data_IF_732213038646
#
_entry.id   IF_732213038646
#
_cell.length_a   1.000
_cell.length_b   1.000
_cell.length_c   1.000
_cell.angle_alpha   90.00
_cell.angle_beta   90.00
_cell.angle_gamma   90.00
#
_symmetry.space_group_name_H-M   'P 1'
#
loop_
_entity.id
_entity.type
_entity.pdbx_description
1 polymer ?
#
# COMPACT_ATOMS: atom_id res chain seq x y z
N UNK A 1 -15.36 9.02 -7.95
CA UNK A 1 -14.78 9.19 -9.24
C UNK A 1 -13.90 10.29 -9.03
N UNK A 2 -13.08 10.51 -8.75
CA UNK A 2 -12.07 11.76 -8.64
C UNK A 2 -11.35 12.02 -10.36
N UNK A 3 -11.73 13.19 -10.91
CA UNK A 3 -11.46 12.77 -12.29
C UNK A 3 -10.07 13.15 -12.22
N UNK A 4 -9.52 12.32 -13.02
CA UNK A 4 -7.75 12.09 -13.41
C UNK A 4 -7.36 12.95 -14.55
N UNK A 5 -6.63 14.51 -14.25
CA UNK A 5 -6.36 14.93 -15.13
C UNK A 5 -4.54 14.66 -15.49
N UNK A 6 -4.12 14.37 -16.72
CA UNK A 6 -2.79 13.91 -17.59
C UNK A 6 -1.97 15.42 -17.83
N UNK A 7 -1.32 15.40 -16.85
CA UNK A 7 -0.13 16.61 -16.94
C UNK A 7 1.15 16.02 -17.52
N UNK A 8 1.15 16.68 -18.76
CA UNK A 8 2.51 16.59 -19.84
C UNK A 8 4.28 17.20 -19.20
N UNK A 9 5.03 16.84 -18.86
CA UNK A 9 6.05 16.63 -18.27
C UNK A 9 6.55 17.62 -19.23
N UNK A 10 7.10 19.09 -18.64
CA UNK A 10 8.15 20.74 -19.88
C UNK A 10 9.26 19.77 -20.37
N UNK A 11 9.37 20.52 -21.60
CA UNK A 11 10.65 19.82 -22.66
C UNK A 11 11.73 20.43 -22.00
N UNK A 12 11.95 20.83 -21.05
CA UNK A 12 13.45 20.62 -20.04
C UNK A 12 13.56 19.79 -19.15
N UNK A 13 12.40 18.63 -19.03
CA UNK A 13 12.50 17.57 -17.82
C UNK A 13 12.78 16.60 -18.71
N UNK A 14 13.53 15.61 -18.42
CA UNK A 14 13.98 14.51 -19.17
C UNK A 14 13.18 13.37 -18.51
N UNK A 15 12.01 12.76 -19.17
CA UNK A 15 11.17 11.75 -18.82
C UNK A 15 11.26 10.93 -18.16
N UNK A 16 12.63 9.75 -18.38
CA UNK A 16 13.40 8.92 -17.77
C UNK A 16 13.66 9.13 -16.60
N UNK A 17 14.13 10.38 -16.13
CA UNK A 17 14.63 10.95 -14.47
C UNK A 17 13.17 10.96 -13.99
N UNK A 18 12.23 11.64 -14.35
CA UNK A 18 11.02 11.52 -13.91
C UNK A 18 10.67 10.22 -13.77
N UNK A 19 10.58 9.52 -14.60
CA UNK A 19 10.34 8.19 -14.27
C UNK A 19 10.87 7.42 -12.87
N UNK A 20 11.86 7.63 -13.24
CA UNK A 20 13.16 6.88 -11.94
C UNK A 20 13.11 7.46 -10.57
N UNK A 21 12.46 8.63 -10.49
CA UNK A 21 12.19 9.23 -9.54
C UNK A 21 11.22 8.93 -8.62
N UNK A 22 9.96 9.17 -9.78
CA UNK A 22 8.28 8.29 -9.21
C UNK A 22 8.50 7.39 -8.94
N UNK A 23 9.19 6.24 -9.83
CA UNK A 23 9.55 4.66 -9.38
C UNK A 23 9.65 4.29 -8.20
N UNK A 24 11.30 5.38 -7.59
CA UNK A 24 12.06 5.19 -6.47
C UNK A 24 11.02 5.60 -5.55
N UNK A 25 9.71 6.63 -5.66
CA UNK A 25 9.04 6.73 -4.87
C UNK A 25 7.92 6.20 -4.36
N UNK A 26 7.42 5.09 -5.25
CA UNK A 26 6.55 3.97 -5.31
C UNK A 26 6.97 3.17 -4.90
N UNK A 27 8.08 2.50 -4.92
CA UNK A 27 9.05 1.86 -4.34
C UNK A 27 9.07 2.23 -2.93
N UNK A 28 9.61 3.16 -2.00
CA UNK A 28 9.87 3.49 -0.85
C UNK A 28 7.67 3.33 -0.13
N UNK A 29 7.20 4.09 -0.54
CA UNK A 29 6.21 4.23 -0.50
C UNK A 29 5.31 2.85 0.13
N UNK A 30 5.93 1.71 -1.05
CA UNK A 30 5.30 0.30 -1.20
C UNK A 30 6.03 -0.26 0.35
N UNK A 31 7.23 -0.08 0.63
CA UNK A 31 8.60 -0.67 1.55
C UNK A 31 7.56 0.45 3.04
N UNK A 32 7.63 1.51 2.86
CA UNK A 32 7.03 1.70 4.18
C UNK A 32 5.48 0.91 4.91
N UNK A 33 4.64 1.11 4.13
CA UNK A 33 3.36 0.57 4.17
C UNK A 33 3.47 -1.05 4.62
N UNK A 34 3.76 -1.80 3.44
CA UNK A 34 4.66 -3.17 3.97
C UNK A 34 5.07 -3.40 5.30
N UNK A 35 5.88 -2.26 5.48
CA UNK A 35 6.88 -2.39 6.72
C UNK A 35 5.91 -2.17 8.04
N UNK A 36 4.99 -2.01 7.92
CA UNK A 36 3.71 -1.07 8.60
C UNK A 36 2.76 -2.07 9.07
N UNK A 37 2.51 -2.47 7.93
CA UNK A 37 1.73 -4.11 8.31
C UNK A 37 2.56 -5.12 8.82
N UNK A 38 3.76 -5.31 8.87
CA UNK A 38 4.32 -6.83 9.35
C UNK A 38 3.89 -6.59 10.81
N UNK A 39 4.12 -5.76 11.70
CA UNK A 39 3.92 -5.88 12.67
C UNK A 39 2.58 -6.57 13.08
N UNK A 40 1.79 -6.64 12.77
CA UNK A 40 0.53 -7.14 13.04
C UNK A 40 0.37 -8.52 12.88
N UNK A 41 1.35 -8.99 11.53
CA UNK A 41 0.94 -10.08 11.17
C UNK A 41 1.99 -11.24 12.23
N UNK A 42 2.99 -10.22 12.74
CA UNK A 42 3.48 -11.33 13.88
C UNK A 42 3.32 -10.93 15.41
N UNK A 43 2.32 -9.59 15.18
CA UNK A 43 1.29 -10.18 16.95
C UNK A 43 0.20 -11.13 16.76
N UNK A 44 -0.13 -11.22 15.71
CA UNK A 44 -1.29 -12.27 15.72
C UNK A 44 -0.89 -13.23 14.95
N UNK A 45 -0.10 -13.85 14.19
CA UNK A 45 0.35 -14.84 14.02
C UNK A 45 -0.02 -15.20 12.54
N UNK A 46 -0.70 -14.73 11.71
CA UNK A 46 -1.67 -14.79 10.45
C UNK A 46 -1.62 -13.81 9.67
N UNK A 47 -2.07 -14.15 8.15
CA UNK A 47 -2.07 -12.83 7.35
C UNK A 47 -2.97 -11.93 7.62
N UNK A 48 -3.48 -10.70 7.07
CA UNK A 48 -4.46 -9.72 6.88
C UNK A 48 -5.55 -10.53 6.74
N UNK A 49 -6.25 -11.46 5.72
CA UNK A 49 -7.35 -12.32 5.42
C UNK A 49 -7.93 -12.94 6.70
N UNK A 50 -7.17 -13.48 7.09
CA UNK A 50 -7.30 -14.53 7.98
C UNK A 50 -7.53 -13.58 9.68
N UNK A 51 -6.54 -12.72 9.40
CA UNK A 51 -7.38 -12.20 11.01
C UNK A 51 -8.44 -11.25 10.94
N UNK A 52 -8.71 -10.98 9.95
CA UNK A 52 -9.93 -9.82 9.28
C UNK A 52 -11.23 -11.09 9.60
N UNK A 53 -11.25 -11.83 8.96
CA UNK A 53 -12.23 -12.89 9.52
C UNK A 53 -12.44 -13.47 10.49
N UNK A 54 -11.39 -13.72 11.06
CA UNK A 54 -11.15 -14.38 12.95
C UNK A 54 -11.82 -12.68 13.78
N UNK A 55 -11.61 -11.49 13.23
CA UNK A 55 -11.87 -10.57 14.84
C UNK A 55 -13.51 -10.09 13.72
N UNK A 56 -13.89 -10.94 12.61
CA UNK A 56 -15.67 -10.48 12.13
C UNK A 56 -15.91 -11.51 13.15
N UNK A 57 -15.89 -12.99 13.04
CA UNK A 57 -16.29 -14.15 13.69
C UNK A 57 -16.59 -14.55 14.79
N UNK A 58 -15.29 -13.22 15.32
CA UNK A 58 -15.59 -13.84 16.71
C UNK A 58 -16.88 -13.35 17.97
N UNK A 59 -17.18 -14.18 18.97
CA UNK A 59 -18.36 -14.31 19.50
C UNK A 59 -18.14 -13.21 20.54
N UNK A 60 -16.99 -13.27 21.39
CA UNK A 60 -16.89 -11.91 22.17
C UNK A 60 -15.80 -10.71 21.29
N UNK A 61 -16.23 -9.48 21.35
CA UNK A 61 -15.59 -8.60 20.54
C UNK A 61 -14.58 -7.91 21.46
N UNK A 62 -13.40 -7.71 20.97
CA UNK A 62 -12.48 -7.09 21.27
C UNK A 62 -11.75 -5.62 20.96
N UNK A 63 -12.09 -4.49 21.43
CA UNK A 63 -11.72 -3.12 20.78
C UNK A 63 -10.24 -3.16 20.39
N UNK A 64 -9.58 -3.53 21.05
CA UNK A 64 -7.74 -3.73 20.59
C UNK A 64 -7.60 -3.99 19.30
N UNK A 65 -8.55 -5.71 18.74
CA UNK A 65 -8.54 -6.36 17.77
C UNK A 65 -8.88 -5.32 16.84
N UNK A 66 -10.58 -4.72 17.08
CA UNK A 66 -10.81 -3.87 16.24
C UNK A 66 -9.78 -2.86 16.00
N UNK A 67 -9.55 -2.12 16.55
CA UNK A 67 -8.52 -1.08 16.19
C UNK A 67 -7.15 -1.61 15.29
N UNK A 68 -6.80 -2.58 15.86
CA UNK A 68 -5.81 -3.20 15.42
C UNK A 68 -6.40 -3.69 13.62
N UNK A 69 -7.26 -4.41 13.85
CA UNK A 69 -7.76 -4.68 12.50
C UNK A 69 -7.76 -3.53 11.38
N UNK A 70 -8.35 -2.36 11.90
CA UNK A 70 -8.49 -1.10 11.31
C UNK A 70 -7.34 -0.35 10.44
N UNK A 71 -6.25 -0.64 11.35
CA UNK A 71 -5.05 -0.36 11.21
C UNK A 71 -4.30 -0.97 10.22
N UNK A 72 -4.23 -2.24 10.25
CA UNK A 72 -3.76 -3.47 9.83
C UNK A 72 -4.66 -2.79 8.19
N UNK A 73 -5.34 -3.31 8.10
CA UNK A 73 -6.56 -2.79 6.41
C UNK A 73 -5.93 -1.56 6.06
N UNK A 74 -5.97 -0.15 6.40
CA UNK A 74 -5.35 0.89 6.06
C UNK A 74 -3.77 0.28 5.48
N UNK A 75 -2.60 -0.07 6.07
CA UNK A 75 -1.52 -0.36 6.00
C UNK A 75 -1.52 -1.50 4.85
N UNK A 76 -2.33 -2.26 4.87
CA UNK A 76 -2.24 -3.70 3.88
C UNK A 76 -2.90 -3.10 2.28
N UNK A 77 -4.01 -1.77 2.76
CA UNK A 77 -4.61 -1.31 1.28
C UNK A 77 -3.48 -0.53 0.63
N UNK A 78 -3.08 0.26 1.53
CA UNK A 78 -1.94 1.56 0.92
C UNK A 78 -0.71 0.83 0.81
N UNK A 79 -0.24 -0.37 1.26
CA UNK A 79 0.47 -0.62 0.07
C UNK A 79 0.40 -1.64 -0.72
N UNK A 80 -1.00 -2.35 -1.07
CA UNK A 80 -1.54 -2.95 -2.52
C UNK A 80 -1.44 -2.02 -3.39
N UNK A 81 -1.72 -0.67 -3.46
CA UNK A 81 -2.06 0.32 -3.93
C UNK A 81 -0.42 1.19 -4.25
N UNK A 82 0.42 1.06 -3.32
CA UNK A 82 1.44 1.89 -3.92
C UNK A 82 2.39 0.82 -4.68
N UNK A 83 2.33 -0.36 -4.54
CA UNK A 83 2.81 -1.98 -5.36
C UNK A 83 2.01 -1.64 -6.72
N UNK A 84 0.89 -1.45 -6.91
CA UNK A 84 0.35 -1.35 -8.12
C UNK A 84 0.51 -0.55 -9.51
N UNK A 85 1.00 0.53 -8.70
CA UNK A 85 1.43 2.03 -9.14
C UNK A 85 2.97 1.73 -9.11
N UNK A 86 3.98 1.12 -8.56
CA UNK A 86 5.19 0.59 -8.67
C UNK A 86 5.25 -0.10 -10.20
N UNK A 87 4.25 -1.01 -10.00
CA UNK A 87 4.21 -1.99 -11.23
C UNK A 87 3.70 -0.90 -12.64
N UNK A 88 3.05 -0.30 -12.29
CA UNK A 88 2.58 0.77 -13.73
C UNK A 88 3.79 1.18 -13.90
N UNK A 89 4.76 2.11 -13.15
CA UNK A 89 5.55 2.38 -13.40
C UNK A 89 6.75 1.60 -14.27
N UNK A 90 7.10 0.90 -13.26
CA UNK A 90 7.79 -0.07 -13.97
C UNK A 90 7.59 -0.89 -15.51
N UNK A 91 6.58 -0.43 -16.03
CA UNK A 91 6.15 -1.14 -17.16
C UNK A 91 6.25 0.16 -18.21
N UNK A 92 6.46 1.17 -18.18
CA UNK A 92 6.88 2.61 -19.02
C UNK A 92 8.58 2.42 -19.38
N UNK A 93 9.04 1.69 -18.13
CA UNK A 93 10.52 1.85 -18.71
C UNK A 93 11.18 0.51 -19.57
N UNK A 94 9.88 -0.65 -19.96
CA UNK A 94 10.11 -1.42 -20.94
C UNK A 94 9.84 -1.08 -21.94
#
# INVERSE_FOLDING_TARGET
MVAKKTLNAPDWLDENELLSLLLSHAATKYEYFASRARPFAVKYGCDYPAFKKRAEEAKDESFAEWDDLIAWEAFDAASREWKTRYEELQACLT
#
